data_IF_500959312748
#
_entry.id   IF_500959312748
#
_cell.length_a   1.000
_cell.length_b   1.000
_cell.length_c   1.000
_cell.angle_alpha   90.00
_cell.angle_beta   90.00
_cell.angle_gamma   90.00
#
_symmetry.space_group_name_H-M   'P 1'
#
loop_
_entity.id
_entity.type
_entity.pdbx_description
1 polymer ?
#
# COMPACT_ATOMS: atom_id res chain seq x y z
N UNK A 1 -10.36 7.08 46.04
CA UNK A 1 -10.56 8.22 44.97
C UNK A 1 -9.29 7.65 43.99
N UNK A 2 -9.99 6.67 43.03
CA UNK A 2 -9.46 5.71 41.80
C UNK A 2 -9.00 7.06 40.89
N UNK A 3 -7.47 7.48 40.82
CA UNK A 3 -7.44 8.05 39.55
C UNK A 3 -7.54 7.52 38.57
N UNK A 4 -8.08 8.29 37.23
CA UNK A 4 -9.04 7.78 36.20
C UNK A 4 -7.27 8.48 35.13
N UNK A 5 -7.46 6.63 34.74
CA UNK A 5 -6.38 6.41 34.19
C UNK A 5 -7.17 6.70 32.58
N UNK A 6 -6.52 8.02 32.33
CA UNK A 6 -6.72 8.66 31.17
C UNK A 6 -5.98 7.69 30.33
N UNK A 7 -7.22 6.85 28.74
CA UNK A 7 -7.12 5.90 28.36
C UNK A 7 -6.00 7.01 27.17
N UNK A 8 -4.66 6.92 27.10
CA UNK A 8 -3.46 7.81 26.43
C UNK A 8 -3.80 7.66 25.37
N UNK A 9 -4.66 8.00 24.31
CA UNK A 9 -4.50 7.68 22.96
C UNK A 9 -3.43 7.93 22.13
N UNK A 10 -2.68 6.70 22.71
CA UNK A 10 -1.00 6.47 21.62
C UNK A 10 -1.45 7.41 20.28
N UNK A 11 -0.88 7.76 19.57
CA UNK A 11 -0.89 8.54 17.90
C UNK A 11 0.31 7.77 17.38
N UNK A 12 -0.14 7.29 15.99
CA UNK A 12 0.84 6.38 15.25
C UNK A 12 2.05 7.26 15.16
N UNK A 13 2.24 8.52 15.28
CA UNK A 13 4.14 9.29 16.08
C UNK A 13 4.39 8.94 17.19
N UNK A 14 3.64 7.72 17.91
CA UNK A 14 4.58 7.31 19.05
C UNK A 14 4.80 6.28 18.99
N UNK A 15 5.14 5.69 17.79
CA UNK A 15 5.01 3.97 17.64
C UNK A 15 6.26 4.29 17.07
N UNK A 16 7.22 3.15 18.34
CA UNK A 16 8.56 2.87 18.11
C UNK A 16 8.66 1.20 17.97
N UNK A 17 9.64 1.07 16.40
CA UNK A 17 9.50 0.30 16.01
C UNK A 17 10.87 -0.66 16.86
N UNK A 18 10.95 -1.81 17.33
CA UNK A 18 11.46 -2.83 17.64
C UNK A 18 11.81 -3.71 17.17
N UNK A 19 13.20 -4.49 16.72
CA UNK A 19 13.92 -5.31 16.19
C UNK A 19 14.56 -5.90 17.26
N UNK A 20 15.02 -7.22 17.23
CA UNK A 20 15.98 -8.30 18.36
C UNK A 20 17.23 -7.53 18.51
N UNK A 21 17.60 -7.80 19.06
CA UNK A 21 18.99 -7.37 19.43
C UNK A 21 19.96 -7.42 18.59
N UNK A 22 19.87 -8.95 17.97
CA UNK A 22 21.52 -9.12 16.79
C UNK A 22 20.64 -8.29 16.03
N UNK A 23 19.67 -7.89 15.53
CA UNK A 23 18.98 -7.00 14.28
C UNK A 23 19.52 -5.73 14.35
N UNK A 24 19.24 -5.29 15.91
CA UNK A 24 19.78 -3.60 16.28
C UNK A 24 20.76 -3.27 16.33
N UNK A 25 21.89 -4.64 16.72
CA UNK A 25 23.58 -4.34 16.60
C UNK A 25 24.14 -4.21 15.84
N UNK A 26 23.48 -4.97 14.31
CA UNK A 26 24.00 -5.44 13.11
C UNK A 26 23.54 -4.12 12.21
N UNK A 27 22.43 -3.04 12.44
CA UNK A 27 21.90 -2.22 11.79
C UNK A 27 22.51 -0.84 12.25
N UNK A 28 22.90 -0.92 13.49
CA UNK A 28 23.42 0.26 14.16
C UNK A 28 24.77 0.51 13.65
N UNK A 29 25.82 -0.94 13.50
CA UNK A 29 26.99 -0.83 13.45
C UNK A 29 27.02 -0.98 12.01
N UNK A 30 26.27 -0.84 10.77
CA UNK A 30 26.31 -0.60 9.34
C UNK A 30 25.81 0.70 8.94
N UNK A 31 24.98 1.39 9.76
CA UNK A 31 24.44 2.82 9.35
C UNK A 31 24.99 3.68 10.12
N UNK A 32 25.44 3.25 12.10
CA UNK A 32 25.46 4.03 12.80
C UNK A 32 24.02 4.54 13.68
N UNK A 33 24.25 4.78 14.83
CA UNK A 33 22.95 4.87 16.18
C UNK A 33 21.83 5.77 15.60
N UNK A 34 22.23 6.77 15.01
CA UNK A 34 22.02 8.31 14.66
C UNK A 34 21.15 8.11 13.48
N UNK A 35 21.14 7.41 12.39
CA UNK A 35 20.77 6.91 10.91
C UNK A 35 20.10 5.99 11.22
N UNK A 36 20.87 5.02 11.69
CA UNK A 36 19.34 3.52 12.07
C UNK A 36 18.26 3.96 12.93
N UNK A 37 18.63 4.83 13.75
CA UNK A 37 16.88 5.54 14.46
C UNK A 37 16.14 6.40 13.77
N UNK A 38 16.52 7.20 12.72
CA UNK A 38 16.03 7.86 11.33
C UNK A 38 15.23 7.06 10.51
N UNK A 39 15.66 5.36 10.54
CA UNK A 39 15.30 4.67 9.36
C UNK A 39 14.31 4.19 10.10
N UNK A 40 14.44 3.64 11.67
CA UNK A 40 13.17 2.95 12.32
C UNK A 40 12.12 4.43 12.34
N UNK A 41 12.50 5.49 12.47
CA UNK A 41 10.99 6.17 12.51
C UNK A 41 10.23 6.38 11.32
N UNK A 42 11.03 6.66 9.79
CA UNK A 42 10.49 5.81 8.69
C UNK A 42 9.71 5.06 8.86
N UNK A 43 10.34 3.83 8.80
CA UNK A 43 9.75 2.63 8.37
C UNK A 43 8.17 2.35 9.66
N UNK A 44 8.00 2.90 10.48
CA UNK A 44 6.93 3.00 11.36
C UNK A 44 6.13 3.82 10.87
N UNK A 45 5.87 4.86 9.78
CA UNK A 45 5.21 5.95 8.96
C UNK A 45 4.62 4.73 7.79
N UNK A 46 3.75 5.42 6.99
CA UNK A 46 3.01 5.28 5.67
C UNK A 46 3.87 6.31 5.10
N UNK A 47 4.50 5.96 3.54
CA UNK A 47 4.55 7.13 2.55
C UNK A 47 4.12 8.17 2.60
N UNK A 48 4.94 9.25 2.71
CA UNK A 48 4.38 10.36 2.18
C UNK A 48 3.42 10.85 0.93
N UNK A 49 3.06 9.83 0.12
CA UNK A 49 2.84 9.83 -1.18
C UNK A 49 2.67 7.91 -1.39
N UNK A 50 1.23 8.21 -2.54
CA UNK A 50 0.94 6.31 -3.68
C UNK A 50 1.61 7.07 -4.95
N UNK A 51 2.57 6.29 -5.39
CA UNK A 51 2.83 5.93 -6.99
C UNK A 51 2.10 5.34 -7.20
N UNK A 52 2.12 6.00 -8.83
CA UNK A 52 0.83 4.90 -9.51
C UNK A 52 1.50 4.92 -11.14
N UNK A 53 1.58 3.64 -11.57
CA UNK A 53 2.35 3.40 -12.77
C UNK A 53 1.34 3.19 -13.85
N UNK A 54 1.30 4.21 -14.65
CA UNK A 54 0.61 4.49 -15.85
C UNK A 54 0.82 3.21 -17.03
N UNK A 55 0.13 2.58 -17.21
CA UNK A 55 -0.25 2.12 -18.43
C UNK A 55 -0.14 2.79 -19.54
N UNK A 56 1.21 2.60 -20.55
CA UNK A 56 1.13 3.86 -21.31
C UNK A 56 0.96 3.05 -22.53
N UNK A 57 0.14 1.38 -22.78
CA UNK A 57 -0.51 0.98 -23.82
C UNK A 57 -1.51 1.37 -23.82
N UNK A 58 -2.05 1.99 -23.44
CA UNK A 58 -3.32 2.68 -22.80
C UNK A 58 -3.70 4.39 -22.66
N UNK A 59 -3.02 4.58 -21.71
CA UNK A 59 -3.06 5.88 -21.77
C UNK A 59 -1.51 7.02 -21.55
N UNK A 60 -1.86 7.74 -21.57
CA UNK A 60 -0.72 8.82 -21.64
C UNK A 60 -0.72 9.49 -19.80
N UNK A 61 0.68 9.74 -19.32
CA UNK A 61 0.90 10.35 -18.06
C UNK A 61 -0.22 11.85 -18.00
N UNK A 62 -0.14 12.24 -19.08
CA UNK A 62 -1.12 13.68 -18.51
C UNK A 62 -2.42 13.15 -18.34
N UNK A 63 -3.27 12.38 -19.44
CA UNK A 63 -4.53 11.94 -19.23
C UNK A 63 -4.97 10.92 -18.27
N UNK A 64 -3.62 10.65 -17.40
CA UNK A 64 -3.68 10.07 -16.05
C UNK A 64 -4.00 10.97 -15.23
N UNK A 65 -2.82 11.54 -15.15
CA UNK A 65 -3.13 13.17 -13.99
C UNK A 65 -4.46 13.45 -14.00
N UNK A 66 -5.21 13.66 -15.12
CA UNK A 66 -6.70 14.62 -15.36
C UNK A 66 -7.71 13.52 -14.49
N UNK A 67 -7.73 12.18 -15.26
CA UNK A 67 -8.45 11.50 -14.81
C UNK A 67 -8.37 11.09 -12.99
N UNK A 68 -7.08 11.20 -12.49
CA UNK A 68 -6.92 10.77 -11.18
C UNK A 68 -7.59 12.12 -10.60
N UNK A 69 -6.70 12.95 -11.23
CA UNK A 69 -7.38 14.52 -10.57
C UNK A 69 -9.14 14.65 -10.11
N UNK A 70 -9.75 13.78 -10.75
CA UNK A 70 -11.19 13.94 -10.91
C UNK A 70 -11.73 13.11 -10.24
N UNK A 71 -11.20 12.00 -10.04
CA UNK A 71 -11.36 11.02 -8.75
C UNK A 71 -11.26 11.32 -7.55
N UNK A 72 -10.28 11.92 -7.65
CA UNK A 72 -10.08 13.02 -5.96
C UNK A 72 -11.39 14.22 -6.08
N UNK A 73 -11.91 14.44 -6.31
CA UNK A 73 -13.09 15.39 -6.44
C UNK A 73 -13.34 15.15 -4.48
N UNK A 74 -14.09 14.08 -4.32
CA UNK A 74 -15.19 13.46 -3.49
C UNK A 74 -13.95 13.55 -2.72
N UNK A 75 -12.99 13.07 -2.42
CA UNK A 75 -11.82 13.04 -1.07
C UNK A 75 -11.59 14.39 -0.81
N UNK A 76 -11.45 14.97 -1.75
CA UNK A 76 -10.70 16.70 -1.37
C UNK A 76 -11.95 17.44 -0.71
N UNK A 77 -13.02 16.80 -1.01
CA UNK A 77 -14.76 17.95 -0.80
C UNK A 77 -14.63 17.07 1.13
N UNK A 78 -14.20 16.42 0.79
CA UNK A 78 -14.27 15.82 2.81
C UNK A 78 -13.14 16.28 3.62
N UNK A 79 -11.89 16.17 2.90
CA UNK A 79 -10.73 16.96 3.12
C UNK A 79 -11.13 18.73 3.59
N UNK A 80 -11.85 19.21 2.84
CA UNK A 80 -12.30 20.82 2.71
C UNK A 80 -13.15 20.85 4.09
N UNK A 81 -14.51 19.56 4.40
CA UNK A 81 -15.14 19.89 5.27
C UNK A 81 -14.73 19.42 6.67
N UNK A 82 -13.10 19.34 7.06
CA UNK A 82 -12.76 18.92 7.91
C UNK A 82 -11.82 20.25 7.80
N UNK A 83 -11.67 20.82 7.15
CA UNK A 83 -10.79 21.76 7.27
C UNK A 83 -9.14 22.05 6.45
N UNK A 84 -9.10 20.49 6.05
CA UNK A 84 -7.47 19.99 6.14
C UNK A 84 -7.58 20.56 4.44
N UNK A 85 -6.24 20.77 3.77
CA UNK A 85 -6.20 21.41 2.86
C UNK A 85 -5.97 19.86 1.35
N UNK A 86 -6.74 20.42 0.22
CA UNK A 86 -6.73 19.70 -0.70
C UNK A 86 -5.80 19.02 -1.09
N UNK A 87 -5.03 17.53 -2.07
CA UNK A 87 -4.14 16.95 -2.65
C UNK A 87 -4.59 16.86 -4.17
N UNK A 88 -3.62 16.64 -5.30
CA UNK A 88 -3.41 16.60 -6.70
C UNK A 88 -2.37 16.26 -6.71
N UNK A 89 -3.22 14.60 -7.81
CA UNK A 89 -2.07 14.41 -8.20
C UNK A 89 -1.20 14.64 -9.54
N UNK A 90 0.11 14.45 -9.37
CA UNK A 90 1.09 15.04 -10.32
C UNK A 90 2.32 13.96 -11.09
N UNK A 91 2.55 14.32 -11.91
CA UNK A 91 3.42 14.01 -12.77
C UNK A 91 4.73 13.59 -11.95
N UNK A 92 5.19 12.07 -12.07
CA UNK A 92 7.17 12.37 -11.54
C UNK A 92 7.80 13.07 -12.05
N UNK A 93 8.75 13.61 -11.64
CA UNK A 93 9.82 14.58 -12.33
C UNK A 93 10.82 14.05 -13.38
N UNK A 94 10.84 12.96 -13.29
CA UNK A 94 12.12 12.12 -14.13
C UNK A 94 11.19 10.96 -14.52
N UNK A 95 10.07 10.31 -14.23
CA UNK A 95 9.41 9.05 -14.77
C UNK A 95 8.57 9.36 -15.46
N UNK A 96 8.60 9.01 -16.51
CA UNK A 96 7.35 9.67 -17.87
C UNK A 96 6.08 8.58 -17.88
N UNK A 97 6.01 7.18 -17.14
CA UNK A 97 5.14 6.60 -16.70
C UNK A 97 5.01 6.47 -15.06
N UNK A 98 5.24 7.66 -14.48
CA UNK A 98 4.54 7.47 -13.19
C UNK A 98 4.06 8.66 -12.40
N UNK A 99 3.34 8.33 -12.32
CA UNK A 99 1.84 9.78 -11.24
C UNK A 99 2.33 9.16 -9.62
N UNK A 100 2.42 10.63 -8.75
CA UNK A 100 2.43 10.99 -7.46
C UNK A 100 1.36 11.21 -6.66
N UNK A 101 0.50 10.57 -6.32
CA UNK A 101 -0.82 11.30 -5.50
C UNK A 101 -0.34 11.46 -3.87
N UNK A 102 -0.10 12.80 -3.35
CA UNK A 102 0.23 13.26 -2.36
C UNK A 102 -0.55 12.65 -0.88
N UNK A 103 -0.18 12.20 0.19
CA UNK A 103 -1.12 12.16 1.21
C UNK A 103 -1.36 12.91 1.83
N UNK A 104 -2.51 13.41 2.52
CA UNK A 104 -3.20 14.33 2.82
C UNK A 104 -2.38 14.74 4.22
N UNK A 105 -2.21 15.71 4.20
CA UNK A 105 -1.03 16.31 5.94
C UNK A 105 -2.36 15.61 6.73
N UNK A 106 -1.16 15.16 8.02
CA UNK A 106 -1.83 14.23 9.40
C UNK A 106 -2.52 15.60 9.75
N UNK A 107 -3.29 15.80 10.53
CA UNK A 107 -3.94 16.53 11.57
C UNK A 107 -4.53 15.69 12.50
N UNK A 108 -4.06 16.27 13.38
CA UNK A 108 -4.40 15.69 14.87
C UNK A 108 -5.89 16.48 15.20
N UNK A 109 -6.58 15.97 14.92
CA UNK A 109 -8.18 16.66 15.77
C UNK A 109 -8.75 16.30 17.02
N UNK A 110 -8.41 16.44 17.77
CA UNK A 110 -9.06 15.93 19.04
C UNK A 110 -10.23 15.51 18.56
N UNK A 111 -10.66 13.78 18.75
CA UNK A 111 -11.55 13.55 18.05
C UNK A 111 -12.30 12.90 20.02
N UNK A 112 -13.06 13.15 20.42
CA UNK A 112 -14.03 12.54 21.39
C UNK A 112 -13.69 10.53 21.66
N UNK A 113 -13.19 10.38 22.16
CA UNK A 113 -12.86 8.81 21.91
C UNK A 113 -13.76 8.44 22.74
N UNK A 114 -14.56 9.11 23.90
CA UNK A 114 -15.26 8.86 24.91
C UNK A 114 -16.84 8.70 24.54
N UNK A 115 -17.42 9.13 23.94
CA UNK A 115 -18.84 8.89 22.92
C UNK A 115 -19.02 8.35 21.53
N UNK A 116 -17.45 8.55 20.86
CA UNK A 116 -17.48 8.03 19.74
C UNK A 116 -17.30 5.93 19.76
N UNK A 117 -18.02 5.81 18.42
CA UNK A 117 -18.08 4.06 18.74
C UNK A 117 -16.58 3.56 18.12
N UNK A 118 -16.17 2.51 18.09
CA UNK A 118 -15.16 2.24 17.69
C UNK A 118 -15.06 0.79 16.77
N UNK A 119 -14.21 0.21 15.91
CA UNK A 119 -13.90 -0.85 15.43
C UNK A 119 -12.40 -0.84 15.23
N UNK A 120 -12.21 -2.39 15.54
CA UNK A 120 -10.68 -2.82 15.83
C UNK A 120 -10.75 -3.68 14.64
N UNK A 121 -9.32 -2.95 13.80
CA UNK A 121 -9.22 -4.17 12.36
C UNK A 121 -7.83 -4.87 12.75
N UNK A 122 -7.79 -6.02 11.99
CA UNK A 122 -6.27 -6.78 12.25
C UNK A 122 -5.37 -5.85 11.11
N UNK A 123 -4.05 -6.14 11.97
CA UNK A 123 -2.72 -5.52 11.52
C UNK A 123 -2.40 -5.17 9.50
N UNK A 124 -2.73 -6.53 8.89
CA UNK A 124 -3.19 -6.27 7.34
C UNK A 124 -4.01 -5.37 6.78
N UNK A 125 -5.13 -5.63 7.80
CA UNK A 125 -6.16 -4.52 7.05
C UNK A 125 -5.60 -2.60 7.66
N UNK A 126 -5.13 -2.84 9.10
CA UNK A 126 -4.71 -1.24 9.00
C UNK A 126 -3.50 -0.55 8.69
N UNK A 127 -2.93 -1.55 7.65
CA UNK A 127 -1.57 -1.23 6.73
C UNK A 127 -1.90 -1.18 5.49
N UNK A 128 -3.10 -1.98 5.45
CA UNK A 128 -4.06 -1.60 4.11
C UNK A 128 -4.84 -0.13 4.17
N UNK A 129 -5.39 0.19 5.27
CA UNK A 129 -5.74 1.43 5.45
C UNK A 129 -5.15 2.58 5.73
N UNK A 130 -3.82 2.16 6.58
CA UNK A 130 -2.93 3.49 6.17
C UNK A 130 -2.42 4.09 4.73
N UNK A 131 -2.55 3.15 4.03
CA UNK A 131 -2.39 2.90 2.19
C UNK A 131 -3.40 3.31 1.33
N UNK A 132 -4.41 3.64 2.15
CA UNK A 132 -5.79 4.65 1.89
C UNK A 132 -6.99 3.47 1.28
N UNK A 133 -6.64 1.94 1.92
CA UNK A 133 -7.88 0.81 1.79
C UNK A 133 -9.11 1.28 2.75
N UNK A 134 -10.19 1.21 1.83
CA UNK A 134 -11.57 0.66 3.01
C UNK A 134 -11.17 -0.43 3.66
N UNK A 135 -11.93 -0.34 4.32
CA UNK A 135 -12.27 -1.93 5.91
C UNK A 135 -13.08 -2.70 5.36
N UNK A 136 -12.71 -3.78 4.77
CA UNK A 136 -13.95 -4.70 5.22
C UNK A 136 -14.13 -5.40 5.77
N UNK A 137 -15.19 -6.65 5.63
CA UNK A 137 -16.04 -7.19 6.87
C UNK A 137 -14.96 -7.82 7.46
N UNK A 138 -14.15 -9.12 6.43
CA UNK A 138 -12.89 -9.68 7.01
C UNK A 138 -11.92 -9.57 7.49
N UNK A 139 -11.56 -8.22 7.57
CA UNK A 139 -10.26 -7.51 8.87
C UNK A 139 -11.06 -7.06 9.86
N UNK A 140 -12.26 -6.31 10.04
CA UNK A 140 -12.57 -6.54 11.53
C UNK A 140 -12.84 -7.24 12.41
N UNK A 141 -11.80 -7.22 13.52
CA UNK A 141 -11.53 -8.20 14.48
C UNK A 141 -12.93 -7.81 15.31
N UNK A 142 -13.45 -6.83 15.89
CA UNK A 142 -14.14 -6.49 16.88
C UNK A 142 -15.04 -5.01 16.71
N UNK A 143 -16.03 -4.82 17.52
CA UNK A 143 -17.04 -3.36 16.77
C UNK A 143 -17.56 -3.13 18.44
N UNK A 144 -17.76 -1.86 18.50
CA UNK A 144 -18.65 -1.58 19.51
C UNK A 144 -19.50 -1.71 19.10
N UNK A 145 -20.65 -2.60 20.72
CA UNK A 145 -22.56 -3.04 21.10
C UNK A 145 -23.15 -1.62 20.28
N UNK A 146 -24.24 -2.46 19.40
CA UNK A 146 -25.27 -1.57 18.60
C UNK A 146 -25.30 -0.98 17.74
N UNK A 147 -23.26 -1.00 17.54
CA UNK A 147 -23.54 -0.36 15.80
C UNK A 147 -24.57 -0.64 14.79
N UNK A 148 -24.43 1.05 13.75
CA UNK A 148 -25.62 0.61 13.11
C UNK A 148 -25.12 1.08 11.45
N UNK A 149 -25.44 1.12 10.62
CA UNK A 149 -25.23 1.63 9.29
C UNK A 149 -25.45 3.04 9.18
N UNK A 150 -24.16 3.88 8.95
CA UNK A 150 -24.39 5.24 9.39
C UNK A 150 -23.74 6.03 10.31
N UNK A 151 -23.49 5.44 11.76
CA UNK A 151 -22.60 5.56 12.82
C UNK A 151 -21.13 5.77 12.19
N UNK A 152 -20.74 7.34 12.63
CA UNK A 152 -19.25 7.65 12.58
C UNK A 152 -18.62 6.48 13.67
N UNK A 153 -17.62 5.90 13.14
CA UNK A 153 -16.41 4.85 14.09
C UNK A 153 -15.35 5.59 14.15
N UNK A 154 -14.62 5.35 15.13
CA UNK A 154 -13.06 5.42 15.41
C UNK A 154 -12.51 4.07 14.94
N UNK A 155 -11.36 4.00 13.84
CA UNK A 155 -10.84 2.79 13.93
C UNK A 155 -9.33 2.41 14.65
N UNK A 156 -9.15 0.98 14.98
CA UNK A 156 -8.00 1.10 15.86
C UNK A 156 -7.22 -0.21 15.28
N UNK A 157 -6.26 -0.61 15.28
CA UNK A 157 -5.68 -1.75 15.10
C UNK A 157 -4.74 -2.13 15.83
N UNK A 158 -5.35 -3.82 16.21
CA UNK A 158 -4.89 -4.94 16.87
C UNK A 158 -3.17 -4.99 16.41
N UNK A 159 -2.10 -4.33 17.24
CA UNK A 159 -0.88 -4.96 16.80
C UNK A 159 -0.53 -6.10 17.77
N UNK A 160 -1.38 -5.73 18.78
CA UNK A 160 -0.53 -6.80 20.01
C UNK A 160 -1.51 -8.28 19.72
N UNK A 161 -2.26 -8.20 18.86
CA UNK A 161 -2.60 -9.33 18.67
C UNK A 161 -3.98 -9.74 19.81
N UNK A 162 -3.70 -9.35 20.72
CA UNK A 162 -4.75 -9.27 22.23
C UNK A 162 -6.14 -9.40 21.67
N UNK A 163 -6.86 -9.34 20.51
CA UNK A 163 -7.85 -8.55 20.06
C UNK A 163 -8.47 -10.19 19.42
N UNK A 164 -9.90 -11.11 20.13
CA UNK A 164 -10.32 -11.92 19.78
C UNK A 164 -11.47 -11.67 18.71
N UNK A 165 -11.49 -12.74 17.50
CA UNK A 165 -12.91 -12.07 16.73
C UNK A 165 -14.27 -12.17 17.47
N UNK A 166 -14.81 -10.68 17.94
CA UNK A 166 -16.09 -10.68 18.25
C UNK A 166 -15.88 -10.70 19.79
N UNK A 167 -14.60 -10.24 20.21
CA UNK A 167 -14.91 -9.84 21.87
C UNK A 167 -14.97 -7.88 21.83
N UNK A 168 -15.20 -7.90 23.05
CA UNK A 168 -15.98 -6.21 23.48
C UNK A 168 -14.74 -5.40 22.94
N UNK A 169 -15.09 -4.53 22.11
CA UNK A 169 -14.46 -3.14 21.63
C UNK A 169 -13.81 -2.35 22.27
N UNK A 170 -14.80 -2.14 23.58
CA UNK A 170 -14.58 -1.39 24.82
C UNK A 170 -13.19 -1.46 25.60
N UNK A 171 -12.85 -3.08 25.45
CA UNK A 171 -11.79 -3.38 26.26
C UNK A 171 -10.33 -2.94 25.80
N UNK A 172 -10.34 -2.89 24.08
CA UNK A 172 -9.43 -2.52 23.70
C UNK A 172 -8.58 -1.09 23.73
N UNK A 173 -7.38 -1.21 24.15
CA UNK A 173 -6.34 -0.16 24.49
C UNK A 173 -4.95 0.19 23.75
N UNK A 174 -5.32 -0.27 22.05
CA UNK A 174 -4.84 -0.19 20.96
C UNK A 174 -4.95 1.33 20.33
N UNK A 175 -4.10 1.48 19.40
CA UNK A 175 -4.13 2.48 18.75
C UNK A 175 -4.90 3.02 17.47
N UNK A 176 -5.43 4.08 17.65
CA UNK A 176 -5.92 4.38 16.32
C UNK A 176 -5.34 4.69 15.08
N UNK A 177 -6.04 4.41 14.10
CA UNK A 177 -5.87 5.09 12.53
C UNK A 177 -6.58 5.97 12.06
N UNK A 178 -5.38 6.77 11.67
CA UNK A 178 -5.88 8.28 10.48
C UNK A 178 -5.36 7.65 9.14
N UNK A 179 -6.21 7.16 8.33
CA UNK A 179 -6.24 6.76 6.57
C UNK A 179 -6.28 8.55 5.97
N UNK A 180 -4.82 8.80 5.57
CA UNK A 180 -4.67 10.15 4.66
C UNK A 180 -4.03 10.14 3.39
N UNK A 181 -4.14 8.16 3.14
CA UNK A 181 -3.90 9.03 1.42
C UNK A 181 -5.58 8.50 0.81
N UNK A 182 -5.50 8.72 -0.10
CA UNK A 182 -7.08 8.76 -1.21
C UNK A 182 -7.11 7.04 -1.47
N UNK A 183 -8.63 6.29 -1.30
CA UNK A 183 -8.51 4.92 -2.00
C UNK A 183 -8.56 5.18 -3.06
N UNK A 184 -7.31 4.56 -4.12
CA UNK A 184 -7.18 3.97 -5.36
C UNK A 184 -7.25 2.96 -6.01
N UNK A 185 -7.98 2.39 -4.92
CA UNK A 185 -7.84 0.71 -5.28
C UNK A 185 -9.34 0.13 -6.35
N UNK A 186 -9.22 0.02 -7.74
CA UNK A 186 -10.04 -0.19 -8.50
C UNK A 186 -10.54 1.27 -9.18
N UNK A 187 -9.95 2.18 -9.20
CA UNK A 187 -9.58 3.27 -9.84
C UNK A 187 -9.09 3.09 -11.04
N UNK A 188 -9.85 3.56 -12.13
CA UNK A 188 -9.15 3.36 -13.61
C UNK A 188 -8.26 2.32 -14.00
N UNK A 189 -9.20 1.07 -13.53
CA UNK A 189 -8.65 0.16 -14.02
C UNK A 189 -8.38 -0.22 -15.03
N UNK A 190 -6.74 -1.15 -15.29
CA UNK A 190 -6.24 -1.46 -16.38
C UNK A 190 -5.76 0.42 -17.92
N UNK A 191 -5.91 1.10 -16.79
CA UNK A 191 -5.16 2.41 -17.24
C UNK A 191 -4.06 2.93 -16.27
N UNK A 192 -3.68 2.43 -15.22
CA UNK A 192 -2.83 2.47 -14.09
C UNK A 192 -2.74 1.48 -13.27
N UNK A 193 -1.60 1.00 -12.49
CA UNK A 193 -0.97 -0.11 -11.59
C UNK A 193 -0.69 0.93 -10.09
N UNK A 194 -0.92 -0.29 -9.25
CA UNK A 194 -0.50 0.91 -7.93
C UNK A 194 1.10 0.15 -7.50
N UNK A 195 2.17 1.13 -7.84
CA UNK A 195 3.65 0.48 -7.74
C UNK A 195 4.40 1.21 -7.13
N UNK A 196 5.04 1.05 -6.30
CA UNK A 196 5.88 1.62 -5.47
C UNK A 196 7.30 2.18 -5.98
N UNK A 197 7.85 3.99 -6.26
CA UNK A 197 8.27 4.24 -7.10
C UNK A 197 9.62 3.11 -7.32
N UNK A 198 10.65 2.95 -6.24
CA UNK A 198 11.92 2.30 -6.62
C UNK A 198 11.40 1.38 -7.49
N UNK A 199 10.11 0.31 -7.26
CA UNK A 199 9.73 -0.61 -8.15
C UNK A 199 9.88 0.03 -9.52
N UNK A 200 9.46 0.95 -10.22
CA UNK A 200 9.11 1.49 -11.49
C UNK A 200 10.65 2.04 -11.91
N UNK A 201 11.64 2.49 -11.08
CA UNK A 201 12.99 2.67 -10.80
C UNK A 201 13.60 1.46 -12.06
N UNK A 202 13.45 0.59 -10.91
CA UNK A 202 14.08 -0.93 -11.43
C UNK A 202 13.86 -1.03 -13.17
N UNK A 203 12.29 -1.10 -13.63
CA UNK A 203 12.31 -1.12 -15.27
C UNK A 203 13.00 -0.52 -15.87
N UNK A 204 12.87 0.80 -15.65
CA UNK A 204 13.67 1.80 -16.25
C UNK A 204 14.85 1.70 -16.43
N UNK A 205 15.61 1.28 -15.35
CA UNK A 205 17.52 0.93 -14.68
C UNK A 205 17.40 -0.25 -16.11
N UNK A 206 16.82 -1.38 -16.47
CA UNK A 206 16.98 -2.46 -17.10
C UNK A 206 16.60 -1.95 -18.87
N UNK A 207 15.74 -0.66 -18.94
CA UNK A 207 15.97 -0.50 -20.34
C UNK A 207 15.05 -1.18 -21.31
N UNK A 208 14.53 -2.48 -21.16
CA UNK A 208 14.36 -3.16 -22.53
C UNK A 208 13.87 -2.76 -23.51
N UNK A 209 14.45 -3.31 -24.74
CA UNK A 209 13.70 -2.95 -25.93
C UNK A 209 12.72 -3.53 -26.66
N UNK A 210 11.87 -3.22 -26.88
CA UNK A 210 10.41 -3.92 -28.03
C UNK A 210 11.89 -4.78 -28.86
N UNK A 211 10.98 -6.27 -28.54
CA UNK A 211 12.21 -7.37 -29.62
C UNK A 211 12.42 -8.16 -28.14
N UNK A 212 13.03 -7.25 -27.26
CA UNK A 212 14.12 -8.03 -26.31
C UNK A 212 13.56 -9.61 -25.95
N UNK A 213 14.58 -10.65 -25.52
CA UNK A 213 14.12 -11.77 -24.64
C UNK A 213 14.74 -11.09 -23.30
N UNK A 214 13.59 -11.32 -22.44
CA UNK A 214 14.01 -10.91 -20.61
C UNK A 214 13.09 -12.07 -20.10
N UNK A 215 14.29 -12.23 -18.92
CA UNK A 215 14.06 -13.45 -18.04
C UNK A 215 13.86 -12.41 -16.54
N UNK A 216 12.24 -12.34 -15.81
CA UNK A 216 12.24 -12.29 -14.83
C UNK A 216 11.66 -13.37 -13.72
N UNK A 217 13.12 -13.94 -12.79
CA UNK A 217 13.50 -14.59 -11.82
C UNK A 217 12.30 -14.93 -10.78
N UNK A 218 11.93 -14.16 -10.41
CA UNK A 218 10.94 -13.80 -9.27
C UNK A 218 9.91 -12.94 -9.49
N UNK A 219 9.14 -13.25 -10.38
CA UNK A 219 7.67 -12.49 -11.07
C UNK A 219 6.49 -12.00 -10.18
N UNK A 220 6.31 -12.76 -9.09
CA UNK A 220 5.19 -12.44 -8.70
C UNK A 220 5.04 -11.83 -7.75
N UNK A 221 3.97 -10.49 -7.60
CA UNK A 221 2.59 -10.94 -8.09
C UNK A 221 2.55 -10.35 -9.57
N UNK A 222 3.54 -10.06 -10.60
CA UNK A 222 3.60 -9.35 -12.07
C UNK A 222 3.85 -7.97 -11.70
N UNK A 223 3.90 -6.70 -10.93
CA UNK A 223 4.51 -5.93 -11.15
C UNK A 223 5.02 -5.21 -12.23
N UNK A 224 6.60 -5.57 -12.10
CA UNK A 224 7.30 -5.47 -12.61
C UNK A 224 7.71 -5.91 -13.87
N UNK A 225 7.08 -7.33 -13.90
CA UNK A 225 7.34 -7.97 -15.13
C UNK A 225 6.25 -6.93 -16.34
N UNK A 226 4.82 -7.13 -15.80
CA UNK A 226 4.13 -6.30 -16.88
C UNK A 226 4.32 -4.85 -16.80
N UNK A 227 5.45 -4.05 -15.70
CA UNK A 227 6.02 -3.02 -16.38
C UNK A 227 6.80 -3.03 -17.46
N UNK A 228 7.75 -4.13 -17.17
CA UNK A 228 8.79 -4.23 -18.41
C UNK A 228 8.11 -4.84 -19.80
N UNK A 229 6.82 -5.50 -19.35
CA UNK A 229 6.41 -5.67 -21.13
C UNK A 229 5.61 -4.44 -21.82
N UNK A 230 4.84 -3.40 -20.68
CA UNK A 230 4.86 -2.19 -21.50
C UNK A 230 5.87 -1.57 -21.61
N UNK A 231 7.08 -1.51 -21.25
CA UNK A 231 8.29 -1.04 -22.36
C UNK A 231 8.54 -1.22 -22.95
N UNK A 232 8.48 -2.72 -23.30
CA UNK A 232 8.72 -3.54 -24.76
C UNK A 232 7.54 -2.91 -25.81
N UNK A 233 6.68 -2.42 -25.36
CA UNK A 233 5.43 -2.03 -26.16
C UNK A 233 4.39 -3.72 -26.77
N UNK A 234 4.99 -4.08 -25.47
CA UNK A 234 3.95 -5.95 -26.11
C UNK A 234 4.89 -6.61 -26.97
N UNK A 235 6.19 -6.20 -27.07
CA UNK A 235 6.81 -6.75 -28.83
C UNK A 235 8.10 -7.57 -27.55
N UNK A 236 8.55 -8.79 -28.62
CA UNK A 236 9.61 -9.14 -28.25
C UNK A 236 8.82 -11.06 -27.27
N UNK A 237 10.09 -11.09 -26.38
CA UNK A 237 9.59 -12.59 -25.33
C UNK A 237 9.96 -12.00 -23.79
N UNK A 238 9.12 -12.15 -22.86
CA UNK A 238 9.39 -12.01 -21.33
C UNK A 238 9.12 -13.13 -20.72
N UNK A 239 9.96 -14.39 -19.80
CA UNK A 239 10.17 -15.25 -19.02
C UNK A 239 9.63 -14.82 -17.61
N UNK A 240 8.31 -14.89 -17.05
CA UNK A 240 8.13 -15.06 -16.16
C UNK A 240 7.92 -15.65 -14.96
N UNK A 241 8.90 -16.42 -13.99
CA UNK A 241 9.37 -17.14 -13.12
C UNK A 241 8.81 -17.12 -11.43
N UNK A 242 7.99 -17.89 -11.19
CA UNK A 242 7.93 -17.99 -9.83
C UNK A 242 7.89 -19.47 -9.39
N UNK A 243 8.41 -19.72 -7.83
CA UNK A 243 8.59 -21.04 -7.56
C UNK A 243 6.86 -21.94 -7.08
N UNK A 244 6.27 -20.83 -6.74
CA UNK A 244 4.87 -21.11 -6.37
C UNK A 244 3.80 -21.39 -7.32
N UNK A 245 3.43 -22.37 -8.01
CA UNK A 245 2.72 -23.05 -8.79
C UNK A 245 1.29 -21.76 -8.51
N UNK A 246 0.31 -21.84 -7.16
CA UNK A 246 -0.54 -20.65 -7.32
C UNK A 246 0.27 -19.57 -7.81
N UNK A 247 1.38 -18.83 -7.56
CA UNK A 247 1.49 -17.56 -7.91
C UNK A 247 1.50 -17.18 -8.98
N UNK A 248 1.82 -18.56 -10.17
CA UNK A 248 2.16 -18.63 -11.56
C UNK A 248 0.78 -18.28 -12.04
N UNK A 249 -0.24 -19.48 -11.88
CA UNK A 249 -1.61 -18.96 -12.26
C UNK A 249 -2.24 -17.57 -11.79
N UNK A 250 -1.83 -17.23 -10.86
CA UNK A 250 -2.56 -15.71 -10.41
C UNK A 250 -2.21 -14.54 -11.33
N UNK A 251 -0.54 -14.91 -11.83
CA UNK A 251 0.46 -13.68 -12.32
C UNK A 251 -0.45 -13.99 -14.13
N UNK A 252 -0.92 -15.19 -14.12
CA UNK A 252 -1.00 -15.61 -15.70
C UNK A 252 -2.59 -15.14 -15.87
N UNK A 253 -3.46 -14.58 -15.18
CA UNK A 253 -4.94 -14.41 -14.74
C UNK A 253 -4.72 -12.91 -15.05
N UNK A 254 -3.78 -12.28 -14.38
CA UNK A 254 -3.19 -11.06 -14.22
C UNK A 254 -3.06 -10.54 -15.62
N UNK A 255 -1.91 -10.99 -16.19
CA UNK A 255 -1.31 -10.76 -17.14
C UNK A 255 -2.62 -10.62 -18.70
N UNK A 256 -3.41 -11.90 -18.77
CA UNK A 256 -4.22 -12.16 -20.01
C UNK A 256 -5.45 -11.08 -19.42
N UNK A 257 -5.74 -10.96 -18.43
CA UNK A 257 -6.69 -9.36 -17.84
C UNK A 257 -6.29 -8.38 -18.35
N UNK A 258 -4.73 -8.15 -18.66
CA UNK A 258 -4.39 -6.83 -18.95
C UNK A 258 -3.68 -6.77 -20.69
N UNK A 259 -4.17 -7.81 -21.08
CA UNK A 259 -3.61 -7.92 -22.38
C UNK A 259 -2.39 -7.84 -22.93
N UNK A 260 -1.60 -8.64 -21.78
CA UNK A 260 0.31 -8.46 -22.27
C UNK A 260 0.40 -9.76 -23.10
N UNK A 261 0.70 -10.24 -24.29
CA UNK A 261 0.83 -11.11 -24.96
C UNK A 261 2.15 -11.85 -24.84
N UNK A 262 3.22 -11.17 -24.80
CA UNK A 262 4.72 -11.17 -24.81
C UNK A 262 5.06 -12.38 -23.43
N UNK A 263 4.14 -12.45 -22.44
CA UNK A 263 4.94 -13.02 -21.67
C UNK A 263 4.47 -14.18 -20.89
N UNK A 264 5.53 -15.00 -20.95
CA UNK A 264 5.69 -16.40 -20.64
C UNK A 264 5.50 -16.63 -18.84
N UNK A 265 4.60 -16.89 -18.24
CA UNK A 265 4.68 -17.46 -16.86
C UNK A 265 5.26 -18.77 -16.63
N UNK A 266 6.08 -18.97 -15.91
CA UNK A 266 6.69 -20.87 -15.78
C UNK A 266 6.96 -20.58 -14.32
N UNK A 267 6.59 -21.90 -14.51
CA UNK A 267 7.36 -22.59 -12.45
C UNK A 267 8.46 -22.42 -12.95
N UNK A 268 9.42 -22.59 -11.81
CA UNK A 268 10.70 -22.47 -11.69
C UNK A 268 11.17 -23.92 -12.08
N UNK A 269 10.72 -24.94 -11.73
CA UNK A 269 10.98 -26.81 -12.12
C UNK A 269 11.04 -26.77 -13.10
N UNK A 270 10.14 -26.03 -14.29
CA UNK A 270 9.81 -26.11 -15.59
C UNK A 270 11.17 -25.76 -15.96
N UNK A 271 11.65 -24.69 -15.77
CA UNK A 271 13.46 -24.05 -16.51
C UNK A 271 14.45 -24.97 -15.93
N UNK A 272 14.43 -25.33 -14.86
CA UNK A 272 15.64 -25.53 -13.83
C UNK A 272 14.87 -27.35 -12.94
N UNK A 273 14.80 -28.29 -13.93
CA UNK A 273 14.19 -29.99 -13.08
C UNK A 273 15.14 -30.11 -11.78
N UNK A 274 15.98 -29.94 -11.42
CA UNK A 274 16.78 -30.15 -10.42
C UNK A 274 17.01 -28.93 -9.21
N UNK A 275 16.38 -27.96 -9.13
CA UNK A 275 16.09 -26.78 -8.50
C UNK A 275 14.94 -27.45 -7.22
N UNK A 276 15.28 -27.91 -6.04
CA UNK A 276 14.49 -28.03 -4.79
C UNK A 276 13.61 -26.71 -4.66
#
# INVERSE_FOLDING_TARGET
MTSSVDAMTVGLDEFFLAFPDDVEAFFTLAYGATHWGAIKSALARPPAYTSVRVNTLVTTQDKLVVALNAALVDFNARLQAQGRPTIAAVPHSSLSDVVIVPSAPRVTAPVDATTTKKIIVDRLCGEAVLRGSDIFARGVMCASSALNAGDRVLVYVDLDHSATRGSDAELHVGRKLCADAPPLNGVLSGHMYMQNTPSSVVAHVLSPQPGDTVLDMCAAPGGKTSHLATLMQNRGTLIACDRSRRKVLEMKAFFESVNLSIIVPIKVRQLWPHYA
#
